data_IF_640543121548
#
_entry.id   IF_640543121548
#
_cell.length_a   1.000
_cell.length_b   1.000
_cell.length_c   1.000
_cell.angle_alpha   90.00
_cell.angle_beta   90.00
_cell.angle_gamma   90.00
#
_symmetry.space_group_name_H-M   'P 1'
#
loop_
_entity.id
_entity.type
_entity.pdbx_description
1 polymer ?
#
# COMPACT_ATOMS: atom_id res chain seq x y z
N UNK A 1 41.96 3.02 -39.76
CA UNK A 1 41.96 2.03 -38.38
C UNK A 1 41.92 3.52 -37.84
N UNK A 2 42.60 4.21 -37.39
CA UNK A 2 42.35 5.08 -36.15
C UNK A 2 41.42 5.53 -35.95
N UNK A 3 40.91 6.77 -37.17
CA UNK A 3 39.59 7.34 -36.95
C UNK A 3 38.26 6.41 -36.77
N UNK A 4 38.18 5.31 -37.14
CA UNK A 4 36.97 4.65 -36.29
C UNK A 4 37.26 3.82 -34.84
N UNK A 5 38.41 4.16 -34.92
CA UNK A 5 39.06 4.00 -33.29
C UNK A 5 38.36 4.57 -32.30
N UNK A 6 38.97 6.45 -32.92
CA UNK A 6 38.38 7.31 -32.31
C UNK A 6 37.41 7.61 -31.97
N UNK A 7 36.14 7.34 -32.88
CA UNK A 7 34.79 7.50 -32.78
C UNK A 7 34.30 6.83 -31.83
N UNK A 8 34.64 5.43 -32.37
CA UNK A 8 34.27 4.69 -30.79
C UNK A 8 34.58 4.87 -29.41
N UNK A 9 35.30 5.26 -29.46
CA UNK A 9 36.23 5.42 -27.68
C UNK A 9 35.19 6.33 -27.33
N UNK A 10 35.31 7.94 -28.39
CA UNK A 10 34.16 8.82 -27.77
C UNK A 10 32.91 8.51 -27.69
N UNK A 11 32.35 7.70 -28.11
CA UNK A 11 30.90 7.25 -28.48
C UNK A 11 30.87 6.47 -26.76
N UNK A 12 31.55 5.68 -26.44
CA UNK A 12 31.77 4.77 -25.12
C UNK A 12 31.70 5.95 -23.88
N UNK A 13 32.74 7.19 -24.29
CA UNK A 13 33.23 7.62 -23.41
C UNK A 13 31.55 9.10 -23.05
N UNK A 14 30.81 9.10 -24.02
CA UNK A 14 29.26 9.82 -23.48
C UNK A 14 28.38 9.02 -23.18
N UNK A 15 28.14 7.47 -23.36
CA UNK A 15 27.74 6.49 -23.46
C UNK A 15 27.93 6.74 -21.32
N UNK A 16 29.26 6.62 -21.17
CA UNK A 16 29.44 6.50 -20.16
C UNK A 16 29.09 7.66 -19.08
N UNK A 17 29.71 8.74 -19.81
CA UNK A 17 28.91 10.03 -18.42
C UNK A 17 26.93 9.61 -18.48
N UNK A 18 26.60 9.68 -19.49
CA UNK A 18 25.32 9.59 -19.77
C UNK A 18 24.59 8.36 -18.53
N UNK A 19 25.33 7.30 -18.39
CA UNK A 19 24.82 6.32 -17.16
C UNK A 19 25.40 6.84 -16.20
N UNK A 20 26.03 7.54 -16.14
CA UNK A 20 26.79 7.70 -14.18
C UNK A 20 25.70 9.38 -14.13
N UNK A 21 24.91 9.85 -15.33
CA UNK A 21 24.02 10.71 -14.86
C UNK A 21 22.95 10.39 -14.51
N UNK A 22 22.42 9.00 -15.27
CA UNK A 22 21.77 8.34 -14.78
C UNK A 22 21.38 7.53 -13.50
N UNK A 23 22.81 7.38 -12.97
CA UNK A 23 23.02 6.84 -11.69
C UNK A 23 22.68 8.06 -10.63
N UNK A 24 23.10 8.74 -10.90
CA UNK A 24 23.45 9.76 -9.66
C UNK A 24 21.78 10.71 -9.66
N UNK A 25 20.74 10.29 -10.75
CA UNK A 25 19.85 10.99 -10.47
C UNK A 25 18.96 9.79 -9.67
N UNK A 26 18.96 8.48 -10.43
CA UNK A 26 18.41 7.44 -9.40
C UNK A 26 19.12 7.59 -7.78
N UNK A 27 19.97 7.80 -7.87
CA UNK A 27 20.38 7.72 -6.34
C UNK A 27 19.69 8.69 -5.85
N UNK A 28 19.95 9.87 -5.93
CA UNK A 28 18.96 11.57 -5.60
C UNK A 28 17.59 10.95 -5.38
N UNK A 29 16.70 10.29 -5.89
CA UNK A 29 15.51 9.90 -6.06
C UNK A 29 15.11 8.89 -4.77
N UNK A 30 16.49 7.76 -4.98
CA UNK A 30 16.68 6.56 -3.71
C UNK A 30 16.69 7.57 -2.20
N UNK A 31 17.40 8.34 -2.31
CA UNK A 31 17.52 9.09 -1.08
C UNK A 31 16.49 9.99 -0.63
N UNK A 32 15.78 10.73 -1.04
CA UNK A 32 14.67 11.20 -1.16
C UNK A 32 13.31 10.56 -0.39
N UNK A 33 13.16 9.38 -1.14
CA UNK A 33 12.03 8.31 -0.94
C UNK A 33 12.69 7.73 0.96
N UNK A 34 14.03 7.44 1.07
CA UNK A 34 14.68 6.65 2.21
C UNK A 34 14.22 8.39 2.89
N UNK A 35 14.39 9.30 2.79
CA UNK A 35 14.08 10.55 3.54
C UNK A 35 12.89 10.63 4.17
N UNK A 36 11.78 10.54 2.90
CA UNK A 36 10.26 10.22 3.06
C UNK A 36 9.95 9.19 4.24
N UNK A 37 10.50 8.13 4.10
CA UNK A 37 10.25 6.70 4.75
C UNK A 37 10.99 7.16 6.61
N UNK A 38 11.95 7.62 6.94
CA UNK A 38 12.37 8.31 8.04
C UNK A 38 11.64 8.87 8.51
N UNK A 39 10.70 10.08 8.15
CA UNK A 39 9.81 11.37 8.73
C UNK A 39 8.67 10.50 8.68
N UNK A 40 8.12 8.97 7.87
CA UNK A 40 6.95 8.15 8.17
C UNK A 40 7.11 7.49 9.63
N UNK A 41 8.45 7.07 9.55
CA UNK A 41 9.02 6.25 11.03
C UNK A 41 8.71 7.08 11.98
N UNK A 42 9.40 8.14 11.74
CA UNK A 42 9.57 9.21 13.15
C UNK A 42 7.79 9.56 13.76
N UNK A 43 7.19 9.84 12.64
CA UNK A 43 5.84 10.23 12.75
C UNK A 43 4.95 8.88 13.50
N UNK A 44 5.45 7.73 13.12
CA UNK A 44 4.23 6.44 13.47
C UNK A 44 5.31 6.16 14.96
N UNK A 45 6.65 6.90 15.79
CA UNK A 45 7.19 6.50 16.78
C UNK A 45 6.32 7.56 17.75
N UNK A 46 6.33 8.81 16.98
CA UNK A 46 6.32 9.58 17.96
C UNK A 46 4.43 9.82 18.47
N UNK A 47 3.53 9.26 17.46
CA UNK A 47 2.40 8.87 17.99
C UNK A 47 1.70 7.47 18.36
N UNK A 48 2.87 6.50 19.17
CA UNK A 48 2.41 5.66 19.71
C UNK A 48 2.03 4.75 18.99
N UNK A 49 2.70 4.12 17.45
CA UNK A 49 2.25 3.20 16.43
C UNK A 49 0.99 3.37 16.10
N UNK A 50 -0.34 4.00 16.70
CA UNK A 50 -1.46 3.88 16.14
C UNK A 50 -1.82 5.12 15.45
N UNK A 51 -1.60 5.45 14.43
CA UNK A 51 -2.19 5.99 13.50
C UNK A 51 -4.17 6.04 13.92
N UNK A 52 -4.96 7.39 13.82
CA UNK A 52 -6.12 7.24 13.62
C UNK A 52 -6.40 6.97 12.31
N UNK A 53 -8.23 6.49 12.16
CA UNK A 53 -8.29 6.46 11.07
C UNK A 53 -7.94 7.79 9.71
N UNK A 54 -8.79 8.68 10.22
CA UNK A 54 -8.39 9.48 9.08
C UNK A 54 -6.58 10.14 8.99
N UNK A 55 -5.90 9.94 9.88
CA UNK A 55 -4.29 9.64 9.12
C UNK A 55 -4.38 8.93 8.38
N UNK A 56 -4.77 6.89 8.22
CA UNK A 56 -4.65 6.08 7.56
C UNK A 56 -5.14 6.21 6.60
N UNK A 57 -6.12 6.80 6.45
CA UNK A 57 -7.16 7.21 5.17
C UNK A 57 -6.25 8.08 3.79
N UNK A 58 -5.86 9.08 4.81
CA UNK A 58 -5.10 9.84 3.76
C UNK A 58 -3.96 9.52 3.29
N UNK A 59 -2.84 8.79 4.20
CA UNK A 59 -2.14 8.05 3.52
C UNK A 59 -1.86 7.50 2.33
N UNK A 60 -3.05 6.45 2.87
CA UNK A 60 -3.59 5.80 1.60
C UNK A 60 -3.98 5.98 0.45
N UNK A 61 -4.69 7.29 0.41
CA UNK A 61 -5.70 7.79 -0.91
C UNK A 61 -3.93 8.39 -1.18
N UNK A 62 -3.50 8.96 -0.56
CA UNK A 62 -2.37 9.84 -1.50
C UNK A 62 -1.49 9.41 -1.78
N UNK A 63 -1.08 7.68 -1.61
CA UNK A 63 -0.59 6.58 -2.58
C UNK A 63 -0.81 6.22 -3.22
N UNK A 64 -2.79 5.88 -3.22
CA UNK A 64 -3.04 5.40 -4.30
C UNK A 64 -3.26 6.42 -5.25
N UNK A 65 -3.92 7.94 -5.50
CA UNK A 65 -3.02 8.89 -6.34
C UNK A 65 -1.89 9.31 -7.10
N UNK A 66 -1.01 8.60 -6.20
CA UNK A 66 1.06 8.83 -6.67
C UNK A 66 0.98 7.50 -7.56
N UNK A 67 -0.06 6.37 -7.82
CA UNK A 67 0.27 5.70 -8.09
C UNK A 67 -0.73 5.53 -9.54
N UNK A 68 -1.78 6.61 -9.38
CA UNK A 68 -2.60 6.63 -10.87
C UNK A 68 -3.47 5.63 -10.24
N UNK A 69 -4.17 5.25 -9.48
CA UNK A 69 -5.51 5.08 -9.04
C UNK A 69 -6.67 5.66 -9.62
N UNK A 70 -6.48 7.07 -9.36
CA UNK A 70 -7.67 7.82 -9.24
C UNK A 70 -6.81 8.68 -10.84
N UNK A 71 -6.70 8.65 -11.90
CA UNK A 71 -6.19 9.23 -13.54
C UNK A 71 -7.77 8.98 -13.67
N UNK A 72 -8.73 8.23 -13.72
CA UNK A 72 -9.41 8.46 -14.09
C UNK A 72 -10.84 8.33 -12.82
N UNK A 73 -11.98 9.19 -13.26
CA UNK A 73 -13.27 9.03 -12.01
C UNK A 73 -13.64 7.49 -11.93
N UNK A 74 -13.82 6.96 -10.56
CA UNK A 74 -14.55 5.67 -10.62
C UNK A 74 -15.47 5.69 -10.05
N UNK A 75 -16.30 5.08 -10.53
CA UNK A 75 -18.09 5.39 -9.46
C UNK A 75 -17.72 4.08 -8.39
N UNK A 76 -18.90 4.68 -7.10
CA UNK A 76 -19.14 3.61 -6.12
C UNK A 76 -19.27 2.38 -6.71
N UNK A 77 -19.69 1.88 -7.33
CA UNK A 77 -20.29 0.60 -8.02
C UNK A 77 -18.58 -0.25 -8.55
N UNK A 78 -17.99 0.56 -8.81
CA UNK A 78 -16.10 -0.08 -8.76
C UNK A 78 -15.69 -0.26 -7.97
N UNK A 79 -15.72 0.47 -6.50
CA UNK A 79 -14.82 0.61 -5.44
C UNK A 79 -15.49 -0.76 -4.50
N UNK A 80 -16.86 -1.03 -4.75
CA UNK A 80 -17.79 -2.07 -3.76
C UNK A 80 -17.39 -3.57 -4.60
N UNK A 81 -17.14 -3.42 -6.23
CA UNK A 81 -16.70 -4.68 -6.72
C UNK A 81 -15.00 -5.10 -6.23
N UNK A 82 -14.07 -3.87 -6.11
CA UNK A 82 -12.48 -3.83 -5.88
C UNK A 82 -12.72 -4.54 -4.28
N UNK A 83 -13.68 -3.95 -3.69
CA UNK A 83 -13.49 -4.57 -2.03
C UNK A 83 -13.76 -6.12 -2.24
N UNK A 84 -15.33 -6.05 -2.84
CA UNK A 84 -15.83 -8.05 -2.88
C UNK A 84 -14.41 -8.89 -3.50
N UNK A 85 -13.60 -8.05 -4.80
CA UNK A 85 -12.46 -9.46 -5.27
C UNK A 85 -11.73 -9.42 -3.87
N UNK A 86 -11.14 -8.65 -2.73
CA UNK A 86 -10.37 -9.00 -1.71
C UNK A 86 -10.97 -9.83 -1.17
N UNK A 87 -12.48 -9.46 -0.87
CA UNK A 87 -12.86 -10.66 0.16
C UNK A 87 -13.07 -12.17 -0.30
N UNK A 88 -12.90 -11.95 -1.75
CA UNK A 88 -13.34 -13.41 -2.65
C UNK A 88 -11.34 -13.64 -2.31
N UNK A 89 -10.51 -13.27 -2.41
CA UNK A 89 -9.34 -13.31 -2.17
C UNK A 89 -8.66 -14.20 -0.75
N UNK A 90 -9.61 -13.25 0.20
CA UNK A 90 -9.25 -13.97 1.46
C UNK A 90 -10.21 -15.68 1.73
N UNK A 91 -11.36 -15.45 1.01
CA UNK A 91 -11.48 -16.70 0.98
C UNK A 91 -10.85 -18.03 0.16
N UNK A 92 -10.32 -17.64 -0.74
CA UNK A 92 -9.14 -18.12 -1.10
C UNK A 92 -8.26 -19.25 -0.54
N UNK A 93 -7.79 -17.56 0.14
CA UNK A 93 -6.90 -17.86 1.56
C UNK A 93 -6.71 -18.78 1.97
N UNK A 94 -7.97 -18.54 2.75
CA UNK A 94 -8.53 -19.48 3.87
C UNK A 94 -9.09 -21.38 3.58
N UNK A 95 -9.10 -20.96 2.57
CA UNK A 95 -9.83 -22.75 1.93
C UNK A 95 -8.02 -23.34 1.85
N UNK A 96 -6.72 -22.29 1.15
CA UNK A 96 -5.61 -23.19 1.08
C UNK A 96 -5.10 -22.91 2.73
N UNK A 97 -6.12 -22.65 3.68
CA UNK A 97 -4.96 -22.62 5.33
C UNK A 97 -4.06 -21.74 5.61
N UNK A 98 -4.38 -20.68 4.43
CA UNK A 98 -3.30 -19.94 4.84
C UNK A 98 -3.56 -18.09 5.72
N UNK A 99 -3.26 -18.01 6.63
CA UNK A 99 -3.85 -17.19 7.68
C UNK A 99 -2.72 -16.09 6.77
N UNK A 100 -1.47 -15.53 7.13
CA UNK A 100 -0.56 -14.95 6.99
C UNK A 100 1.01 -15.41 6.68
N UNK A 101 1.78 -14.96 5.22
CA UNK A 101 2.57 -15.48 4.93
C UNK A 101 3.49 -14.37 3.71
N UNK A 102 4.86 -14.53 4.16
CA UNK A 102 5.83 -13.74 2.98
C UNK A 102 6.23 -14.62 2.09
N UNK A 103 6.39 -14.65 0.57
CA UNK A 103 6.99 -15.03 0.09
C UNK A 103 8.48 -14.26 -0.88
N UNK A 104 9.29 -15.00 -0.79
CA UNK A 104 10.86 -14.49 -1.04
C UNK A 104 10.93 -15.47 -1.89
N UNK A 105 11.35 -15.07 -3.46
CA UNK A 105 11.76 -15.77 -4.60
C UNK A 105 11.09 -17.20 -4.47
N UNK A 106 10.06 -17.02 -4.43
CA UNK A 106 9.76 -18.19 -4.64
C UNK A 106 8.61 -19.13 -3.57
N UNK A 107 9.46 -19.10 -2.76
CA UNK A 107 9.93 -20.06 -1.26
C UNK A 107 8.66 -18.93 -0.27
N UNK A 108 7.93 -20.05 0.29
CA UNK A 108 7.43 -19.33 1.74
C UNK A 108 7.80 -19.27 2.65
N UNK A 109 8.09 -17.70 3.71
CA UNK A 109 8.74 -18.05 4.75
C UNK A 109 7.93 -17.85 5.85
N UNK A 110 7.84 -18.51 7.06
CA UNK A 110 7.48 -18.19 8.12
C UNK A 110 7.14 -16.50 9.07
N UNK A 111 5.90 -16.72 9.13
CA UNK A 111 5.44 -15.53 10.00
C UNK A 111 6.13 -14.66 10.77
N UNK A 112 7.20 -13.61 10.63
CA UNK A 112 7.80 -12.71 11.21
C UNK A 112 7.86 -11.30 10.45
N UNK A 113 7.18 -10.58 10.98
CA UNK A 113 6.72 -8.75 10.17
C UNK A 113 7.82 -7.95 10.80
N UNK A 114 9.30 -8.60 11.21
CA UNK A 114 10.41 -7.92 11.23
C UNK A 114 11.21 -7.34 10.38
N UNK A 115 10.79 -8.12 8.78
CA UNK A 115 11.88 -8.29 7.81
C UNK A 115 10.87 -7.83 6.37
N UNK A 116 9.96 -6.81 6.68
CA UNK A 116 9.25 -6.78 5.31
C UNK A 116 9.77 -6.10 4.22
N UNK A 117 11.14 -5.79 4.21
CA UNK A 117 11.68 -5.19 3.30
C UNK A 117 12.10 -6.09 1.84
N UNK A 118 11.00 -5.96 0.90
CA UNK A 118 10.85 -6.42 -0.97
C UNK A 118 10.15 -7.43 -0.52
N UNK A 119 9.11 -7.91 0.31
CA UNK A 119 8.53 -9.42 0.13
C UNK A 119 7.32 -9.03 -0.29
N UNK A 120 6.30 -9.72 -1.05
CA UNK A 120 4.91 -9.79 -1.20
C UNK A 120 4.46 -10.32 -0.04
N UNK A 121 3.58 -9.85 0.31
CA UNK A 121 2.58 -10.29 2.02
C UNK A 121 1.35 -11.24 1.12
N UNK A 122 1.20 -12.32 2.05
CA UNK A 122 0.29 -13.07 1.45
C UNK A 122 -0.70 -13.57 1.97
N UNK A 123 -1.69 -13.95 2.09
CA UNK A 123 -2.72 -15.03 2.99
C UNK A 123 -3.93 -14.21 3.38
N UNK A 124 -5.12 -14.65 4.36
CA UNK A 124 -6.37 -14.50 4.52
C UNK A 124 -6.29 -13.31 5.39
N UNK A 125 -5.69 -12.17 6.15
CA UNK A 125 -4.73 -11.16 6.54
C UNK A 125 -4.57 -10.14 6.04
N UNK A 126 -3.97 -10.53 5.15
CA UNK A 126 -3.36 -9.66 4.00
C UNK A 126 -4.41 -8.97 3.53
N UNK A 127 -5.41 -10.32 2.82
CA UNK A 127 -6.53 -9.67 1.67
C UNK A 127 -7.53 -8.85 2.37
N UNK A 128 -7.61 -9.22 4.01
CA UNK A 128 -8.75 -8.61 4.90
C UNK A 128 -8.13 -6.96 4.80
N UNK A 129 -6.81 -6.95 5.02
CA UNK A 129 -6.23 -5.19 5.05
C UNK A 129 -6.39 -4.88 3.55
N UNK A 130 -6.13 -5.55 2.46
CA UNK A 130 -6.67 -4.88 1.29
C UNK A 130 -8.31 -4.49 0.99
N UNK A 131 -8.71 -5.21 1.94
CA UNK A 131 -10.21 -4.69 1.51
C UNK A 131 -9.83 -3.57 2.22
N UNK A 132 -9.92 -3.31 3.55
CA UNK A 132 -9.96 -2.01 4.27
C UNK A 132 -8.99 -0.53 3.97
N UNK A 133 -7.72 -1.08 2.43
CA UNK A 133 -7.28 -0.35 1.79
C UNK A 133 -8.27 0.43 0.86
N UNK A 134 -8.85 -0.59 0.40
CA UNK A 134 -9.78 -0.30 -0.69
C UNK A 134 -10.98 0.97 -0.07
N UNK A 135 -11.48 0.49 1.05
CA UNK A 135 -12.41 1.27 1.98
C UNK A 135 -12.23 2.68 2.26
N UNK A 136 -11.03 2.67 3.07
CA UNK A 136 -9.92 4.01 3.17
C UNK A 136 -9.83 4.90 2.18
N UNK A 137 -9.70 4.12 0.96
CA UNK A 137 -8.98 5.04 -0.14
C UNK A 137 -10.27 6.16 -0.46
N UNK A 138 -11.35 5.15 -0.91
CA UNK A 138 -12.96 5.82 -1.20
C UNK A 138 -13.42 6.65 -0.06
N UNK A 139 -13.24 6.59 1.06
CA UNK A 139 -13.27 7.85 2.70
C UNK A 139 -12.23 9.12 2.37
N UNK A 140 -10.97 8.61 1.42
CA UNK A 140 -10.25 9.96 0.71
C UNK A 140 -10.57 10.91 0.06
N UNK A 141 -10.81 9.72 -1.14
CA UNK A 141 -11.87 10.41 -1.95
C UNK A 141 -12.47 11.46 -1.83
N UNK A 142 -13.75 10.95 -0.86
CA UNK A 142 -15.25 11.44 -0.25
C UNK A 142 -14.71 12.74 0.51
N UNK A 143 -13.58 12.51 1.09
CA UNK A 143 -13.26 13.68 2.02
C UNK A 143 -13.72 13.60 3.13
N UNK A 144 -14.06 12.27 3.41
CA UNK A 144 -14.91 11.62 4.77
C UNK A 144 -14.34 11.73 5.85
N UNK A 145 -14.69 11.82 6.83
CA UNK A 145 -14.26 11.99 8.61
C UNK A 145 -14.27 10.36 8.68
N UNK A 146 -14.03 9.74 8.59
CA UNK A 146 -14.10 7.92 8.84
C UNK A 146 -14.22 7.81 10.52
N UNK A 147 -13.33 8.50 11.68
CA UNK A 147 -13.01 8.48 12.63
C UNK A 147 -14.54 8.98 13.18
N UNK A 148 -15.36 10.00 13.19
CA UNK A 148 -16.37 10.51 12.98
C UNK A 148 -17.91 9.43 13.05
N UNK A 149 -17.42 8.92 11.94
CA UNK A 149 -18.74 8.08 11.33
C UNK A 149 -18.33 6.72 11.91
N UNK A 150 -17.48 6.09 12.22
CA UNK A 150 -17.06 4.66 13.35
C UNK A 150 -17.81 5.05 14.42
N UNK A 151 -17.60 6.10 15.15
CA UNK A 151 -17.69 6.44 16.66
C UNK A 151 -19.41 6.75 16.47
N UNK A 152 -19.85 7.54 16.17
CA UNK A 152 -21.51 7.57 15.39
C UNK A 152 -22.34 6.07 15.44
N UNK A 153 -21.68 5.33 14.58
CA UNK A 153 -22.56 4.13 14.16
C UNK A 153 -22.10 3.00 15.48
N UNK A 154 -20.81 3.05 16.43
CA UNK A 154 -20.84 2.61 17.27
C UNK A 154 -21.73 2.80 18.34
N UNK A 155 -21.64 3.92 18.70
CA UNK A 155 -22.40 4.57 19.34
C UNK A 155 -23.73 4.08 19.30
N UNK A 156 -24.93 4.21 18.15
CA UNK A 156 -26.01 3.72 17.76
C UNK A 156 -25.90 1.88 17.99
N UNK A 157 -25.01 1.51 17.92
CA UNK A 157 -24.86 0.09 17.72
C UNK A 157 -24.81 -0.67 19.30
N UNK A 158 -24.48 0.06 19.69
CA UNK A 158 -24.53 0.04 22.03
C UNK A 158 -25.85 0.37 22.28
N UNK A 159 -26.88 0.95 21.34
CA UNK A 159 -28.29 0.74 21.91
C UNK A 159 -29.03 -0.47 21.63
N UNK A 160 -28.58 -0.91 20.07
CA UNK A 160 -29.42 -1.90 19.86
C UNK A 160 -29.60 -2.98 20.73
N UNK A 161 -31.02 -4.08 20.60
CA UNK A 161 -31.04 -5.27 21.61
C UNK A 161 -30.46 -6.14 21.04
N UNK A 162 -29.84 -7.19 22.10
CA UNK A 162 -29.02 -8.59 21.82
C UNK A 162 -29.22 -9.07 20.24
N UNK A 163 -28.29 -9.31 19.73
CA UNK A 163 -28.86 -10.02 18.19
C UNK A 163 -29.39 -8.48 17.29
N UNK A 164 -29.19 -7.85 17.61
CA UNK A 164 -30.36 -6.40 16.58
C UNK A 164 -31.87 -7.23 17.45
N UNK A 165 -32.71 -8.38 17.84
CA UNK A 165 -33.75 -8.41 17.82
C UNK A 165 -33.82 -10.01 17.16
N UNK A 166 -32.98 -10.06 16.37
CA UNK A 166 -32.74 -11.59 15.46
C UNK A 166 -32.63 -13.08 16.75
N UNK A 167 -33.28 -13.82 16.32
CA UNK A 167 -33.53 -15.18 17.00
C UNK A 167 -31.77 -16.15 16.86
N UNK A 168 -31.41 -15.70 15.39
CA UNK A 168 -30.14 -15.71 15.13
C UNK A 168 -29.33 -15.20 14.40
#
# INVERSE_FOLDING_TARGET
MHLFHRIFCRKLVEENKALHSAIESKHLALLEAQAELDKLADYITANGGMHDLNTLRDLIHENAVAHGWWDKPRSFAEVVALCHSELSEALEEDRSGKIMEYVIAGKRIERNPENFLGRKPEGVAVEMADCLIRILDWFGQEKLDVCAIVERKMEYNKGRPYKHGKEY
#
